data_IF_579780304506
#
_entry.id   IF_579780304506
#
_cell.length_a   1.000
_cell.length_b   1.000
_cell.length_c   1.000
_cell.angle_alpha   90.00
_cell.angle_beta   90.00
_cell.angle_gamma   90.00
#
_symmetry.space_group_name_H-M   'P 1'
#
loop_
_entity.id
_entity.type
_entity.pdbx_description
1 polymer ?
#
# COMPACT_ATOMS: atom_id res chain seq x y z
N UNK A 1 4.39 -11.86 5.58
CA UNK A 1 3.87 -11.09 4.28
C UNK A 1 3.13 -11.89 3.52
N UNK A 2 1.10 -11.91 3.78
CA UNK A 2 0.64 -12.77 2.52
C UNK A 2 0.76 -12.08 1.49
N UNK A 3 0.69 -12.45 0.26
CA UNK A 3 0.53 -11.88 -1.14
C UNK A 3 -0.30 -12.13 -2.17
N UNK A 4 -1.22 -10.95 -2.26
CA UNK A 4 -1.92 -11.19 -3.44
C UNK A 4 -1.57 -12.66 -4.44
N UNK A 5 -2.26 -13.84 -4.28
CA UNK A 5 -1.89 -14.53 -5.75
C UNK A 5 -2.53 -14.31 -6.84
N UNK A 6 -3.56 -13.97 -6.41
CA UNK A 6 -4.29 -13.39 -8.21
C UNK A 6 -5.04 -11.99 -7.96
N UNK A 7 -4.77 -11.30 -9.18
CA UNK A 7 -4.87 -10.23 -9.32
C UNK A 7 -6.83 -9.68 -8.93
N UNK A 8 -7.21 -8.69 -7.67
CA UNK A 8 -8.60 -8.84 -7.74
C UNK A 8 -8.88 -7.65 -9.00
N UNK A 9 -10.15 -8.29 -9.56
CA UNK A 9 -10.86 -7.34 -10.88
C UNK A 9 -12.20 -6.86 -10.08
N UNK A 10 -12.38 -5.85 -11.02
CA UNK A 10 -13.54 -5.24 -10.63
C UNK A 10 -13.33 -4.32 -9.80
N UNK A 11 -13.77 -2.47 -10.60
CA UNK A 11 -13.44 -1.52 -9.12
C UNK A 11 -14.46 -1.72 -7.61
N UNK A 12 -15.39 -2.71 -8.25
CA UNK A 12 -15.90 -2.12 -6.58
C UNK A 12 -15.17 -3.37 -5.21
N UNK A 13 -14.40 -3.92 -6.34
CA UNK A 13 -13.76 -5.40 -5.40
C UNK A 13 -12.45 -4.55 -5.07
N UNK A 14 -11.58 -3.77 -6.07
CA UNK A 14 -10.99 -2.85 -5.67
C UNK A 14 -10.72 -2.00 -4.42
N UNK A 15 -11.94 -1.34 -4.98
CA UNK A 15 -12.04 0.28 -3.94
C UNK A 15 -12.30 -1.28 -2.12
N UNK A 16 -13.18 -1.49 -2.28
CA UNK A 16 -13.15 -2.63 -0.95
C UNK A 16 -11.79 -2.73 -0.22
N UNK A 17 -10.96 -3.70 -1.09
CA UNK A 17 -9.82 -3.91 -0.91
C UNK A 17 -9.11 -2.67 0.06
N UNK A 18 -8.78 -1.63 -1.01
CA UNK A 18 -8.25 -0.43 -0.68
C UNK A 18 -8.40 0.40 0.35
N UNK A 19 -9.82 0.08 0.72
CA UNK A 19 -10.72 0.94 2.00
C UNK A 19 -9.77 -0.04 3.26
N UNK A 20 -10.10 -1.51 2.89
CA UNK A 20 -9.52 -1.92 3.88
C UNK A 20 -8.23 -2.15 4.48
N UNK A 21 -7.32 -1.77 3.39
CA UNK A 21 -5.90 -1.15 3.87
C UNK A 21 -6.10 -0.32 4.62
N UNK A 22 -6.63 0.53 3.84
CA UNK A 22 -6.22 2.25 4.29
C UNK A 22 -6.85 2.20 5.87
N UNK A 23 -7.65 1.65 6.57
CA UNK A 23 -8.66 1.24 7.52
C UNK A 23 -7.19 0.83 8.84
N UNK A 24 -6.61 -0.09 7.80
CA UNK A 24 -5.23 -0.28 8.99
C UNK A 24 -4.23 0.05 9.15
N UNK A 25 -4.05 1.73 8.40
CA UNK A 25 -2.74 2.37 8.44
C UNK A 25 -3.16 3.67 9.24
N UNK A 26 -2.50 3.56 10.45
CA UNK A 26 -2.48 5.11 11.08
C UNK A 26 -1.85 6.02 10.33
N UNK A 27 -2.58 7.27 10.21
CA UNK A 27 -1.90 8.13 9.55
C UNK A 27 -0.76 9.10 10.16
N UNK A 28 -0.73 9.22 11.16
CA UNK A 28 0.29 9.73 11.94
C UNK A 28 1.61 9.02 11.56
N UNK A 29 1.26 7.74 11.21
CA UNK A 29 2.79 6.97 11.45
C UNK A 29 3.45 6.72 9.96
N UNK A 30 2.54 7.53 8.66
CA UNK A 30 2.53 7.14 7.47
C UNK A 30 3.15 8.74 6.55
N UNK A 31 3.97 8.58 6.25
CA UNK A 31 4.41 9.68 5.05
C UNK A 31 4.27 9.22 4.08
N UNK A 32 3.52 9.62 2.84
CA UNK A 32 2.95 9.55 1.04
C UNK A 32 3.97 10.54 0.44
N UNK A 33 3.98 9.86 -0.59
CA UNK A 33 4.53 11.04 -1.66
C UNK A 33 4.38 10.77 -3.01
N UNK A 34 3.62 11.47 -3.34
CA UNK A 34 3.47 11.32 -4.70
C UNK A 34 4.44 11.44 -5.98
N UNK A 35 4.83 10.58 -6.51
CA UNK A 35 6.19 10.65 -7.99
C UNK A 35 5.70 9.60 -8.60
N UNK A 36 6.96 9.46 -9.70
CA UNK A 36 6.60 8.75 -10.57
C UNK A 36 7.68 7.68 -10.49
N UNK A 37 7.21 6.36 -10.61
CA UNK A 37 7.80 4.97 -10.30
C UNK A 37 7.90 4.24 -11.67
N UNK A 38 9.24 4.53 -12.42
CA UNK A 38 9.30 3.62 -13.96
C UNK A 38 8.32 4.26 -14.55
N UNK A 39 8.22 5.53 -14.56
CA UNK A 39 7.39 6.41 -15.79
C UNK A 39 6.14 6.18 -15.42
N UNK A 40 5.54 5.96 -14.03
CA UNK A 40 4.04 5.51 -13.96
C UNK A 40 3.62 6.45 -12.44
N UNK A 41 2.88 7.07 -12.59
CA UNK A 41 1.64 8.01 -11.18
C UNK A 41 1.73 7.38 -10.18
N UNK A 42 2.64 7.38 -9.09
CA UNK A 42 2.86 6.36 -8.19
C UNK A 42 2.82 7.19 -6.74
N UNK A 43 2.21 6.28 -5.37
CA UNK A 43 2.10 6.96 -4.03
C UNK A 43 3.14 5.85 -3.39
N UNK A 44 4.73 6.63 -3.07
CA UNK A 44 5.28 5.80 -2.47
C UNK A 44 5.10 6.50 -0.57
N UNK A 45 4.78 5.36 -0.37
CA UNK A 45 4.12 5.26 1.73
C UNK A 45 5.52 4.92 2.51
N UNK A 46 6.14 5.57 3.45
CA UNK A 46 7.02 5.67 3.84
C UNK A 46 6.71 5.69 5.53
N UNK A 47 7.25 5.04 6.79
CA UNK A 47 7.69 5.56 8.12
C UNK A 47 7.94 6.44 8.30
N UNK A 48 7.84 6.81 9.23
CA UNK A 48 8.32 8.44 10.43
C UNK A 48 10.28 8.16 10.20
N UNK A 49 10.82 7.14 10.19
CA UNK A 49 11.90 7.14 9.48
C UNK A 49 12.40 7.44 8.44
N UNK A 50 11.41 7.59 7.51
CA UNK A 50 11.73 7.23 5.40
C UNK A 50 12.13 6.32 5.34
N UNK A 51 11.97 5.19 5.87
CA UNK A 51 12.00 4.16 5.43
C UNK A 51 10.97 3.49 4.76
N UNK A 52 11.43 2.82 3.43
CA UNK A 52 10.47 2.51 2.81
C UNK A 52 8.99 1.60 3.16
N UNK A 53 7.97 1.38 3.02
CA UNK A 53 6.87 0.72 3.19
C UNK A 53 6.23 0.16 2.16
N UNK A 54 6.49 0.52 1.15
CA UNK A 54 5.72 0.12 -0.03
C UNK A 54 5.23 1.40 -0.95
N UNK A 55 5.09 0.63 -2.39
CA UNK A 55 5.16 1.47 -3.38
C UNK A 55 3.07 1.32 -4.07
N UNK A 56 2.52 2.25 -3.87
CA UNK A 56 1.26 1.79 -4.67
C UNK A 56 1.27 2.55 -6.46
N UNK A 57 1.68 2.07 -7.37
CA UNK A 57 1.31 2.22 -8.86
C UNK A 57 0.21 2.32 -9.60
N UNK A 58 -0.04 3.36 -9.93
CA UNK A 58 -1.86 3.40 -10.85
C UNK A 58 -1.43 3.27 -12.40
N UNK A 59 -1.92 2.53 -13.68
CA UNK A 59 -1.75 2.47 -14.94
C UNK A 59 -3.64 3.92 -15.26
N UNK A 60 -3.09 4.92 -15.55
CA UNK A 60 -4.29 5.97 -15.84
C UNK A 60 -5.01 5.44 -17.86
N UNK A 61 -5.91 5.22 -18.22
CA UNK A 61 -6.04 5.22 -19.76
C UNK A 61 -7.42 6.03 -19.99
N UNK A 62 -7.44 6.94 -20.59
CA UNK A 62 -8.43 7.29 -20.87
C UNK A 62 -8.92 8.59 -20.05
N UNK A 63 -8.19 8.81 -18.79
CA UNK A 63 -8.39 9.57 -17.61
C UNK A 63 -9.22 9.09 -16.30
N UNK A 64 -9.29 7.94 -16.74
CA UNK A 64 -9.25 6.57 -15.78
C UNK A 64 -8.32 5.33 -15.06
N UNK A 65 -7.94 5.60 -13.76
CA UNK A 65 -7.40 4.05 -13.43
C UNK A 65 -7.74 2.87 -13.49
N UNK A 66 -7.16 1.98 -14.32
CA UNK A 66 -7.74 0.58 -15.16
C UNK A 66 -6.75 -0.19 -14.68
N UNK A 67 -5.40 -0.01 -13.42
CA UNK A 67 -4.92 -0.88 -12.99
C UNK A 67 -3.85 -0.72 -11.60
N UNK A 68 -3.41 -0.88 -10.79
CA UNK A 68 -3.66 -0.81 -9.52
C UNK A 68 -2.37 -1.60 -9.35
N UNK A 69 -0.94 -1.47 -8.86
CA UNK A 69 -0.37 -2.20 -8.51
C UNK A 69 0.56 -1.95 -6.77
N UNK A 70 0.38 -2.45 -5.93
CA UNK A 70 0.77 -2.45 -4.91
C UNK A 70 1.98 -3.18 -4.21
N UNK A 71 3.09 -3.09 -4.49
CA UNK A 71 4.00 -3.48 -3.95
C UNK A 71 4.25 -3.06 -2.69
N UNK A 72 4.09 -4.35 -1.95
CA UNK A 72 4.22 -4.45 -0.17
C UNK A 72 5.20 -5.51 -0.27
N UNK A 73 5.75 -6.34 -0.89
CA UNK A 73 7.00 -7.35 -0.70
C UNK A 73 8.14 -6.34 -0.39
N UNK A 74 8.70 -6.79 1.17
CA UNK A 74 10.23 -6.35 1.50
C UNK A 74 11.03 -6.39 0.72
N UNK A 75 11.15 -7.94 -0.07
CA UNK A 75 12.18 -7.87 -0.63
C UNK A 75 13.04 -7.65 -2.16
N UNK A 76 12.04 -6.65 -2.40
CA UNK A 76 11.38 -6.25 -3.65
C UNK A 76 12.03 -4.50 -3.68
N UNK A 77 11.95 -3.66 -2.59
CA UNK A 77 12.39 -2.30 -2.51
C UNK A 77 13.54 -2.13 -1.79
N UNK A 78 14.77 -3.24 -1.80
CA UNK A 78 15.75 -3.40 -0.85
C UNK A 78 16.39 -2.17 -1.66
N UNK A 79 16.52 -2.34 -2.94
CA UNK A 79 16.94 -1.25 -3.81
C UNK A 79 17.19 0.34 -3.88
N UNK A 80 15.63 0.29 -3.09
CA UNK A 80 15.28 1.49 -2.98
C UNK A 80 15.39 2.45 -1.44
N UNK A 81 16.15 1.94 -0.97
CA UNK A 81 16.76 2.69 0.60
C UNK A 81 16.46 0.92 1.57
N UNK A 82 16.27 1.65 3.12
CA UNK A 82 15.67 1.18 3.97
C UNK A 82 14.73 0.93 3.64
N UNK A 83 13.99 -0.49 4.30
CA UNK A 83 12.93 -1.03 4.24
C UNK A 83 12.40 -1.13 5.42
N UNK A 84 11.31 -0.47 5.94
CA UNK A 84 10.18 -0.14 7.26
C UNK A 84 9.53 -1.81 7.70
N UNK A 85 9.07 -1.49 8.83
CA UNK A 85 8.30 -2.70 9.47
C UNK A 85 7.29 -2.35 8.78
N UNK A 86 6.71 -3.54 7.99
CA UNK A 86 5.45 -3.27 7.25
C UNK A 86 4.39 -4.46 7.48
N UNK A 87 4.72 -5.22 8.62
CA UNK A 87 4.16 -5.90 9.80
C UNK A 87 3.55 -5.58 10.56
N UNK A 88 4.22 -4.02 11.47
CA UNK A 88 3.60 -2.91 11.99
C UNK A 88 2.52 -1.96 11.46
N UNK A 89 2.80 -1.86 9.78
CA UNK A 89 1.94 -1.32 9.62
C UNK A 89 0.24 -1.84 9.23
N UNK A 90 0.63 -2.96 9.10
CA UNK A 90 -0.76 -4.15 9.20
C UNK A 90 -0.96 -4.28 10.26
N UNK A 91 -0.13 -4.21 11.67
CA UNK A 91 -0.44 -4.43 12.97
C UNK A 91 -1.51 -3.73 13.47
N UNK A 92 -0.81 -2.23 13.64
CA UNK A 92 -1.73 -1.02 13.39
C UNK A 92 -3.18 -1.02 13.48
N UNK A 93 -3.40 -1.69 12.46
CA UNK A 93 -4.93 -1.46 12.44
C UNK A 93 -5.79 -3.22 12.82
N UNK A 94 -5.06 -4.23 13.22
CA UNK A 94 -5.75 -5.17 13.52
C UNK A 94 -6.12 -5.50 14.92
N UNK A 95 -5.72 -4.38 16.17
CA UNK A 95 -6.06 -4.14 17.23
C UNK A 95 -7.43 -3.06 17.06
N UNK A 96 -7.83 -2.87 16.39
CA UNK A 96 -9.26 -2.52 16.23
C UNK A 96 -10.41 -3.45 15.76
N UNK A 97 -10.01 -4.43 15.66
CA UNK A 97 -10.78 -5.82 15.32
C UNK A 97 -10.79 -7.06 15.62
N UNK A 98 -10.81 -6.89 17.45
CA UNK A 98 -12.02 -7.44 18.53
C UNK A 98 -12.36 -6.40 19.34
N UNK A 99 -13.63 -6.79 18.79
CA UNK A 99 -14.66 -6.57 20.14
C UNK A 99 -16.09 -6.67 19.15
N UNK A 100 -16.55 -7.86 18.89
CA UNK A 100 -17.80 -8.29 19.29
C UNK A 100 -18.44 -8.43 20.96
N UNK A 101 -19.39 -7.86 21.19
CA UNK A 101 -20.51 -7.95 22.22
C UNK A 101 -20.50 -9.52 22.43
#
# INVERSE_FOLDING_TARGET
>A
MPAIQKPIQGAERVARFLMGLLRRVDAGEVILRLEDVNGFPSVHYRDRARASLGVLTVVVAGGVIVEMDNLLNPDKPRHLGAVGDQDALLRAGSDAAVSPE
#
